data_IF_780316080864
#
_entry.id   IF_780316080864
#
_cell.length_a   1.000
_cell.length_b   1.000
_cell.length_c   1.000
_cell.angle_alpha   90.00
_cell.angle_beta   90.00
_cell.angle_gamma   90.00
#
_symmetry.space_group_name_H-M   'P 1'
#
loop_
_entity.id
_entity.type
_entity.pdbx_description
1 polymer ?
#
# COMPACT_ATOMS: atom_id res chain seq x y z
N UNK A 1 -2.56 -12.78 3.93
CA UNK A 1 -2.12 -12.29 3.60
C UNK A 1 -2.41 -12.46 1.84
N UNK A 2 -2.24 -11.26 0.96
CA UNK A 2 -3.15 -12.03 0.01
C UNK A 2 -2.28 -11.23 -1.31
N UNK A 3 -2.79 -11.44 -2.50
CA UNK A 3 -2.69 -11.09 -3.85
C UNK A 3 -3.86 -10.52 -4.25
N UNK A 4 -3.97 -9.13 -4.20
CA UNK A 4 -5.09 -8.24 -3.82
C UNK A 4 -5.58 -7.99 -5.97
N UNK A 5 -4.40 -7.80 -6.59
CA UNK A 5 -4.24 -7.47 -7.92
C UNK A 5 -3.94 -8.05 -8.88
N UNK A 6 -4.49 -8.86 -9.76
CA UNK A 6 -3.82 -9.87 -10.75
C UNK A 6 -3.53 -9.02 -12.25
N UNK A 7 -3.01 -9.31 -13.49
CA UNK A 7 -3.00 -8.88 -14.32
C UNK A 7 -2.59 -9.67 -15.79
N UNK A 8 -2.96 -10.12 -16.45
CA UNK A 8 -2.83 -11.01 -17.66
C UNK A 8 -3.13 -10.98 -18.93
N UNK A 9 -2.81 -10.89 -20.12
CA UNK A 9 -2.45 -10.61 -21.32
C UNK A 9 -2.63 -12.05 -22.14
N UNK A 10 -3.84 -12.12 -21.90
CA UNK A 10 -4.35 -13.85 -23.34
C UNK A 10 -4.43 -13.37 -24.62
N UNK A 11 -3.39 -14.44 -25.51
CA UNK A 11 -3.25 -14.63 -26.37
C UNK A 11 -3.70 -15.27 -27.64
N UNK A 12 -4.74 -14.77 -28.44
CA UNK A 12 -5.60 -15.34 -29.27
C UNK A 12 -4.51 -16.67 -30.28
N UNK A 13 -3.52 -16.24 -30.61
CA UNK A 13 -2.17 -16.34 -31.49
C UNK A 13 -1.56 -18.15 -30.93
N UNK A 14 -1.82 -17.96 -29.96
CA UNK A 14 -1.29 -19.05 -28.46
C UNK A 14 -2.55 -19.70 -27.96
N UNK A 15 -3.55 -19.56 -28.61
CA UNK A 15 -4.86 -20.50 -28.08
C UNK A 15 -5.40 -20.46 -26.80
N UNK A 16 -4.34 -19.47 -26.05
CA UNK A 16 -5.55 -19.27 -24.79
C UNK A 16 -6.72 -18.47 -24.43
N UNK A 17 -7.42 -17.84 -25.58
CA UNK A 17 -9.00 -17.58 -25.29
C UNK A 17 -9.31 -17.75 -26.74
N UNK A 18 -10.79 -18.11 -27.47
CA UNK A 18 -11.37 -17.56 -28.13
C UNK A 18 -12.59 -16.64 -27.81
N UNK A 19 -12.93 -15.99 -28.89
CA UNK A 19 -13.85 -14.90 -28.75
C UNK A 19 -15.36 -16.13 -29.23
N UNK A 20 -16.47 -15.45 -28.09
CA UNK A 20 -18.00 -16.20 -28.47
C UNK A 20 -18.28 -15.73 -29.81
N UNK A 21 -18.87 -16.94 -30.60
CA UNK A 21 -19.39 -16.79 -32.14
C UNK A 21 -20.14 -15.24 -31.68
N UNK A 22 -20.46 -15.02 -33.06
CA UNK A 22 -21.56 -14.14 -33.41
C UNK A 22 -22.64 -14.07 -33.06
N UNK A 23 -22.81 -15.20 -33.41
CA UNK A 23 -24.74 -15.30 -33.38
C UNK A 23 -25.00 -15.30 -31.86
N UNK A 24 -24.16 -15.70 -30.57
CA UNK A 24 -24.34 -15.55 -29.46
C UNK A 24 -24.27 -14.31 -28.76
N UNK A 25 -23.82 -13.36 -29.43
CA UNK A 25 -23.57 -11.64 -29.05
C UNK A 25 -24.70 -11.16 -28.45
N UNK A 26 -24.75 -11.48 -26.66
CA UNK A 26 -25.56 -10.57 -26.45
C UNK A 26 -25.33 -9.03 -26.63
N UNK A 27 -26.48 -8.17 -25.98
CA UNK A 27 -26.24 -6.44 -26.40
C UNK A 27 -24.80 -6.18 -25.27
N UNK A 28 -24.46 -6.48 -24.20
CA UNK A 28 -23.18 -6.19 -23.95
C UNK A 28 -22.04 -6.39 -24.22
N UNK A 29 -21.84 -7.51 -25.40
CA UNK A 29 -20.93 -8.15 -26.41
C UNK A 29 -20.30 -7.11 -27.66
N UNK A 30 -21.18 -6.15 -27.81
CA UNK A 30 -20.90 -4.66 -28.42
C UNK A 30 -19.64 -4.23 -28.97
N UNK A 31 -18.79 -4.66 -28.08
CA UNK A 31 -17.51 -3.95 -27.48
C UNK A 31 -16.60 -4.76 -28.39
N UNK A 32 -16.80 -5.85 -28.41
CA UNK A 32 -16.15 -6.97 -29.43
C UNK A 32 -16.49 -6.53 -31.12
N UNK A 33 -17.53 -5.88 -31.48
CA UNK A 33 -17.71 -5.33 -32.52
C UNK A 33 -16.68 -4.10 -33.34
N UNK A 34 -15.94 -3.34 -32.17
CA UNK A 34 -15.64 -1.54 -32.01
C UNK A 34 -14.57 -1.92 -32.83
N UNK A 35 -14.15 -0.87 -34.34
CA UNK A 35 -13.11 -1.35 -34.95
C UNK A 35 -11.50 -0.52 -34.13
N UNK A 36 -11.98 -0.08 -32.96
CA UNK A 36 -10.65 0.29 -32.33
C UNK A 36 -9.82 0.04 -31.99
N UNK A 37 -8.11 0.06 -32.40
CA UNK A 37 -7.39 -0.71 -31.74
C UNK A 37 -7.57 -1.45 -30.22
N UNK A 38 -7.80 -0.47 -29.51
CA UNK A 38 -8.27 -0.46 -27.86
C UNK A 38 -10.14 -0.54 -27.71
N UNK A 39 -10.34 -1.85 -27.26
CA UNK A 39 -12.00 -1.86 -26.48
C UNK A 39 -11.90 -2.27 -25.39
N UNK A 40 -12.72 -2.00 -24.38
CA UNK A 40 -13.00 -2.24 -22.79
C UNK A 40 -14.87 -2.21 -22.74
N UNK A 41 -14.59 -3.47 -22.19
CA UNK A 41 -15.85 -4.21 -21.87
C UNK A 41 -16.65 -3.23 -20.54
N UNK A 42 -17.77 -2.98 -20.79
CA UNK A 42 -18.50 -2.51 -19.74
C UNK A 42 -19.15 -3.38 -19.14
N UNK A 43 -19.60 -3.44 -18.10
CA UNK A 43 -20.23 -4.71 -17.45
C UNK A 43 -21.46 -3.79 -17.76
N UNK A 44 -23.30 -4.90 -17.85
CA UNK A 44 -24.53 -4.58 -17.50
C UNK A 44 -25.33 -4.75 -16.33
N UNK A 45 -24.51 -5.40 -15.33
CA UNK A 45 -24.69 -5.92 -14.28
C UNK A 45 -24.02 -5.09 -13.27
N UNK A 46 -24.73 -4.96 -11.76
CA UNK A 46 -24.31 -3.88 -10.84
C UNK A 46 -22.94 -4.91 -9.90
N UNK A 47 -23.16 -6.08 -9.97
CA UNK A 47 -21.94 -6.97 -9.60
C UNK A 47 -20.51 -6.67 -9.73
N UNK A 48 -19.68 -6.98 -8.61
CA UNK A 48 -18.05 -6.83 -9.42
C UNK A 48 -17.79 -7.53 -10.52
N UNK A 49 -17.53 -6.59 -11.14
CA UNK A 49 -16.91 -7.47 -12.56
C UNK A 49 -15.30 -7.15 -12.77
N UNK A 50 -14.46 -7.86 -13.14
CA UNK A 50 -13.26 -7.73 -13.70
C UNK A 50 -12.93 -6.52 -14.75
N UNK A 51 -11.68 -5.97 -14.54
CA UNK A 51 -11.30 -4.85 -16.13
C UNK A 51 -10.92 -5.44 -16.94
N UNK A 52 -11.58 -5.83 -18.14
CA UNK A 52 -11.19 -6.63 -19.57
C UNK A 52 -11.43 -5.77 -20.33
N UNK A 53 -10.44 -5.70 -21.32
CA UNK A 53 -9.88 -5.22 -22.75
C UNK A 53 -9.62 -5.69 -23.52
N UNK A 54 -10.04 -5.50 -24.65
CA UNK A 54 -9.12 -6.75 -26.40
C UNK A 54 -8.49 -5.68 -26.78
N UNK A 55 -7.14 -6.22 -27.46
CA UNK A 55 -7.01 -5.53 -28.53
C UNK A 55 -6.72 -5.83 -29.64
N UNK A 56 -6.66 -5.11 -31.13
CA UNK A 56 -6.75 -5.86 -32.33
C UNK A 56 -5.66 -5.58 -32.43
N UNK A 57 -4.77 -6.83 -33.76
CA UNK A 57 -4.33 -6.95 -34.60
C UNK A 57 -4.52 -7.42 -36.17
N UNK A 58 -4.10 -6.21 -37.35
CA UNK A 58 -4.91 -6.18 -38.49
C UNK A 58 -6.59 -6.65 -38.58
N UNK A 59 -7.06 -5.93 -37.47
CA UNK A 59 -8.87 -5.40 -37.58
C UNK A 59 -9.05 -6.99 -36.44
N UNK A 60 -8.50 -7.52 -36.07
CA UNK A 60 -8.96 -8.78 -35.76
C UNK A 60 -8.58 -8.70 -34.17
N UNK A 61 -9.34 -9.30 -33.27
CA UNK A 61 -9.02 -9.51 -31.65
C UNK A 61 -7.90 -9.79 -31.38
N UNK A 62 -6.87 -9.96 -31.38
CA UNK A 62 -5.41 -10.93 -30.69
C UNK A 62 -5.17 -11.09 -29.46
N UNK A 63 -5.61 -10.07 -28.69
CA UNK A 63 -5.01 -10.11 -27.48
C UNK A 63 -6.13 -9.71 -26.17
N UNK A 64 -6.62 -10.25 -25.36
CA UNK A 64 -7.85 -9.74 -24.05
C UNK A 64 -6.80 -9.62 -22.73
N UNK A 65 -6.76 -8.25 -22.49
CA UNK A 65 -6.19 -8.03 -21.37
C UNK A 65 -7.32 -8.40 -20.14
N UNK A 66 -6.66 -9.07 -18.86
CA UNK A 66 -7.48 -9.35 -17.71
C UNK A 66 -6.85 -8.68 -17.17
N UNK A 67 -7.99 -8.22 -15.63
CA UNK A 67 -7.23 -7.51 -14.71
C UNK A 67 -8.41 -7.37 -13.54
N UNK A 68 -8.14 -8.53 -12.30
CA UNK A 68 -9.12 -8.61 -10.96
C UNK A 68 -8.48 -8.65 -9.91
N UNK A 69 -9.42 -8.33 -9.15
CA UNK A 69 -8.99 -8.41 -7.33
C UNK A 69 -9.86 -9.53 -7.44
N UNK A 70 -8.71 -10.35 -6.64
CA UNK A 70 -9.16 -11.86 -6.10
C UNK A 70 -10.24 -11.82 -5.27
N UNK A 71 -10.30 -10.94 -4.11
CA UNK A 71 -11.28 -10.90 -3.05
C UNK A 71 -12.37 -10.50 -3.20
N UNK A 72 -12.26 -9.81 -4.90
CA UNK A 72 -13.66 -8.17 -4.98
C UNK A 72 -14.70 -10.08 -6.10
N UNK A 73 -13.36 -11.14 -6.87
CA UNK A 73 -14.00 -11.83 -7.54
C UNK A 73 -14.99 -12.58 -6.44
N UNK A 74 -14.57 -13.25 -5.05
CA UNK A 74 -14.52 -14.31 -4.27
C UNK A 74 -15.87 -13.92 -3.13
N UNK A 75 -15.77 -12.61 -3.03
CA UNK A 75 -16.27 -12.33 -1.87
C UNK A 75 -17.10 -10.63 -2.27
N UNK A 76 -16.94 -10.26 -3.25
CA UNK A 76 -17.35 -8.89 -4.03
C UNK A 76 -16.96 -7.46 -3.22
N UNK A 77 -15.94 -7.67 -2.27
CA UNK A 77 -15.15 -6.42 -1.51
C UNK A 77 -13.68 -6.93 -1.25
N UNK A 78 -12.86 -5.88 -0.95
CA UNK A 78 -11.29 -6.15 -0.96
C UNK A 78 -11.10 -5.97 0.69
N UNK A 79 -11.89 -6.26 1.43
CA UNK A 79 -11.38 -6.05 3.06
C UNK A 79 -10.74 -7.87 3.32
N UNK A 80 -11.63 -8.45 2.77
CA UNK A 80 -10.94 -9.78 2.91
C UNK A 80 -9.65 -10.44 2.35
N UNK A 81 -8.78 -11.30 2.79
CA UNK A 81 -7.77 -11.62 2.59
C UNK A 81 -7.43 -12.88 1.89
N UNK A 82 -7.45 -13.42 0.43
CA UNK A 82 -7.57 -14.49 -0.02
C UNK A 82 -6.71 -15.65 0.75
N UNK A 83 -7.02 -16.77 0.77
CA UNK A 83 -6.52 -18.06 0.88
C UNK A 83 -5.52 -18.36 -0.14
N UNK A 84 -4.83 -19.36 0.49
CA UNK A 84 -4.20 -20.46 -0.67
C UNK A 84 -5.58 -21.63 -1.43
N UNK A 85 -6.30 -22.38 -0.69
CA UNK A 85 -7.32 -23.24 -0.63
C UNK A 85 -8.35 -22.09 -1.50
N UNK A 86 -8.87 -21.33 -1.74
CA UNK A 86 -9.79 -20.46 -2.48
C UNK A 86 -9.18 -19.80 -4.24
N UNK A 87 -7.65 -20.66 -4.33
CA UNK A 87 -7.47 -20.40 -5.95
C UNK A 87 -8.80 -21.41 -7.11
N UNK A 88 -9.06 -22.47 -6.59
CA UNK A 88 -9.81 -23.31 -7.61
C UNK A 88 -10.95 -22.37 -7.83
N UNK A 89 -12.06 -21.53 -6.62
CA UNK A 89 -13.43 -20.99 -6.87
C UNK A 89 -12.66 -19.95 -7.29
N UNK A 90 -11.42 -18.81 -7.05
CA UNK A 90 -11.17 -17.97 -8.44
C UNK A 90 -11.20 -18.27 -9.15
N UNK A 91 -10.35 -18.76 -9.90
CA UNK A 91 -10.19 -19.22 -11.48
C UNK A 91 -11.69 -19.64 -12.02
N UNK A 92 -12.73 -20.46 -11.17
CA UNK A 92 -13.78 -20.82 -11.78
C UNK A 92 -14.41 -19.79 -11.80
N UNK A 93 -14.94 -18.96 -11.00
CA UNK A 93 -15.51 -17.72 -10.75
C UNK A 93 -14.86 -16.35 -11.98
N UNK A 94 -13.23 -16.94 -12.43
CA UNK A 94 -13.10 -16.06 -13.67
C UNK A 94 -13.29 -16.26 -14.85
N UNK A 95 -13.17 -17.89 -15.13
CA UNK A 95 -13.60 -18.27 -16.09
C UNK A 95 -15.08 -17.76 -16.63
N UNK A 96 -15.82 -17.90 -16.01
CA UNK A 96 -17.51 -17.82 -15.78
C UNK A 96 -17.70 -15.94 -16.13
N UNK A 97 -16.52 -15.22 -15.65
CA UNK A 97 -17.02 -13.81 -15.52
C UNK A 97 -16.64 -13.12 -17.09
N UNK A 98 -15.23 -13.75 -17.39
CA UNK A 98 -14.68 -13.63 -18.78
C UNK A 98 -15.77 -14.02 -19.88
N UNK A 99 -16.18 -15.37 -19.72
CA UNK A 99 -17.42 -15.81 -20.78
C UNK A 99 -18.92 -15.24 -20.73
N UNK A 100 -18.63 -14.62 -19.71
CA UNK A 100 -20.32 -13.91 -19.59
C UNK A 100 -19.70 -12.47 -20.15
N UNK A 101 -18.44 -11.90 -20.31
CA UNK A 101 -18.01 -10.48 -21.33
C UNK A 101 -17.69 -11.42 -23.02
N UNK A 102 -17.78 -12.58 -23.09
CA UNK A 102 -17.43 -13.35 -24.54
C UNK A 102 -15.87 -13.23 -24.66
N UNK A 103 -15.24 -13.68 -23.86
CA UNK A 103 -14.01 -14.10 -23.58
C UNK A 103 -14.24 -15.50 -23.20
N UNK A 104 -14.26 -16.67 -24.25
CA UNK A 104 -13.76 -18.21 -23.61
C UNK A 104 -12.76 -18.66 -23.53
N UNK A 105 -12.41 -18.94 -22.13
CA UNK A 105 -11.14 -19.68 -21.86
C UNK A 105 -10.94 -20.59 -20.80
N UNK A 106 -10.11 -21.31 -20.00
CA UNK A 106 -10.17 -22.68 -19.81
C UNK A 106 -9.26 -22.05 -18.71
N UNK A 107 -10.20 -22.61 -17.20
CA UNK A 107 -9.04 -22.71 -15.60
C UNK A 107 -7.52 -23.00 -15.96
N UNK A 108 -6.66 -23.97 -16.91
CA UNK A 108 -5.61 -24.57 -16.66
C UNK A 108 -5.09 -22.79 -17.49
N UNK A 109 -5.13 -22.56 -18.15
CA UNK A 109 -4.77 -21.14 -19.03
C UNK A 109 -4.66 -20.52 -18.07
N UNK A 110 -5.72 -20.02 -17.23
CA UNK A 110 -5.11 -18.98 -16.10
C UNK A 110 -4.59 -19.64 -15.11
N UNK A 111 -4.70 -20.40 -14.67
CA UNK A 111 -3.60 -21.29 -13.85
C UNK A 111 -2.38 -20.99 -14.32
N UNK A 112 -2.08 -21.44 -15.86
CA UNK A 112 -0.56 -21.06 -16.31
C UNK A 112 0.02 -20.35 -16.82
N UNK A 113 -0.77 -19.43 -16.85
CA UNK A 113 -0.73 -18.23 -17.68
C UNK A 113 0.79 -16.91 -16.74
N UNK A 114 1.21 -16.35 -17.18
CA UNK A 114 2.12 -15.36 -17.28
C UNK A 114 1.21 -13.79 -16.83
N UNK A 115 1.59 -14.05 -15.58
CA UNK A 115 1.22 -12.62 -14.76
C UNK A 115 2.20 -11.33 -15.36
N UNK A 116 1.12 -9.92 -15.63
CA UNK A 116 2.00 -8.68 -16.38
C UNK A 116 1.74 -7.84 -15.19
N UNK A 117 1.26 -8.32 -14.16
CA UNK A 117 0.59 -7.31 -12.88
C UNK A 117 0.27 -8.14 -11.76
N UNK A 118 1.28 -7.64 -10.74
CA UNK A 118 0.78 -8.43 -8.93
C UNK A 118 0.49 -7.07 -8.32
N UNK A 119 -0.80 -7.09 -7.32
CA UNK A 119 -0.90 -6.43 -6.06
C UNK A 119 -0.45 -7.53 -4.54
N UNK A 120 0.46 -7.42 -3.87
CA UNK A 120 0.45 -8.34 -2.31
C UNK A 120 -0.03 -7.24 -1.73
N UNK A 121 -0.79 -7.73 -0.97
CA UNK A 121 -1.22 -6.90 0.06
C UNK A 121 -1.98 -7.36 1.70
N UNK A 122 -1.38 -6.42 3.05
CA UNK A 122 -1.66 -6.81 4.02
C UNK A 122 -2.47 -6.01 4.66
N UNK A 123 -3.67 -6.39 5.54
CA UNK A 123 -4.23 -5.67 6.18
C UNK A 123 -4.03 -5.82 7.45
N UNK A 124 -3.51 -4.14 8.37
CA UNK A 124 -2.87 -3.75 9.66
C UNK A 124 -3.98 -3.02 10.59
N UNK A 125 -4.10 -3.68 11.50
CA UNK A 125 -5.28 -2.84 12.67
C UNK A 125 -4.40 -1.65 13.11
N UNK A 126 -4.70 -0.06 12.93
CA UNK A 126 -3.55 0.47 14.06
C UNK A 126 -4.71 0.82 15.00
N UNK A 127 -4.39 1.55 16.40
CA UNK A 127 -5.13 1.99 17.23
C UNK A 127 -5.17 3.35 17.19
N UNK A 128 -6.24 4.27 17.14
CA UNK A 128 -6.46 5.37 17.04
C UNK A 128 -7.33 5.83 15.65
N UNK A 129 -6.80 7.35 15.05
CA UNK A 129 -7.85 7.52 13.97
C UNK A 129 -6.14 7.40 13.00
N UNK A 130 -6.75 6.95 11.58
CA UNK A 130 -5.99 7.53 10.68
C UNK A 130 -5.35 8.62 10.28
N UNK A 131 -5.68 9.35 11.29
CA UNK A 131 -4.82 11.03 10.84
C UNK A 131 -3.11 10.75 11.26
N UNK A 132 -2.92 10.37 12.50
CA UNK A 132 -2.09 10.09 12.70
C UNK A 132 -0.72 8.77 11.70
N UNK A 133 -1.34 7.76 11.92
CA UNK A 133 -0.30 6.81 10.88
C UNK A 133 0.24 7.59 9.57
N UNK A 134 -1.38 7.86 9.03
CA UNK A 134 -0.67 9.04 7.71
C UNK A 134 -0.14 9.93 7.51
N UNK A 135 -0.05 10.47 9.01
CA UNK A 135 0.83 12.15 8.89
C UNK A 135 2.01 11.27 8.85
N UNK A 136 2.84 10.57 9.39
CA UNK A 136 3.51 10.04 9.65
C UNK A 136 4.55 9.45 8.06
N UNK A 137 3.46 8.32 7.63
CA UNK A 137 3.93 7.90 6.37
C UNK A 137 4.08 9.11 5.02
N UNK A 138 2.96 9.97 5.24
CA UNK A 138 3.80 11.20 4.93
C UNK A 138 4.63 12.07 4.69
N UNK A 139 5.42 12.22 5.77
CA UNK A 139 6.61 12.60 6.58
C UNK A 139 7.74 11.74 5.73
N UNK A 140 7.89 10.74 5.57
CA UNK A 140 8.63 9.29 5.19
C UNK A 140 9.30 9.83 4.13
N UNK A 141 10.93 9.51 4.85
CA UNK A 141 12.06 10.28 3.16
C UNK A 141 11.46 9.09 2.21
N UNK A 142 11.93 9.89 0.50
CA UNK A 142 11.90 8.87 -0.25
C UNK A 142 13.42 8.51 -0.54
N UNK A 143 13.34 7.29 -1.09
CA UNK A 143 15.19 6.63 -0.91
C UNK A 143 14.93 7.30 -2.57
N UNK A 144 16.08 7.70 -3.27
CA UNK A 144 16.30 7.19 -4.68
C UNK A 144 15.25 8.06 -5.49
N UNK A 145 15.01 7.10 -6.73
CA UNK A 145 14.03 7.45 -7.72
C UNK A 145 12.60 7.27 -7.28
N UNK A 146 12.75 6.87 -6.17
CA UNK A 146 10.88 6.80 -5.70
C UNK A 146 10.49 8.04 -5.84
N UNK A 147 9.16 8.31 -6.60
CA UNK A 147 8.32 9.77 -6.36
C UNK A 147 7.07 9.41 -5.02
N UNK A 148 6.96 9.89 -4.33
CA UNK A 148 6.67 9.97 -3.42
C UNK A 148 4.99 10.52 -4.08
N UNK A 149 3.75 10.07 -3.85
CA UNK A 149 2.54 11.13 -4.09
C UNK A 149 1.44 10.69 -2.57
N UNK A 150 0.51 11.37 -2.29
CA UNK A 150 -0.54 11.60 -1.78
C UNK A 150 -2.06 11.60 -2.45
N UNK A 151 -2.97 10.83 -1.91
CA UNK A 151 -3.96 11.35 -2.65
C UNK A 151 -4.98 10.75 -1.81
N UNK A 152 -6.46 11.59 -2.13
CA UNK A 152 -7.37 11.64 -1.15
C UNK A 152 -8.46 10.62 -2.07
N UNK A 153 -9.03 10.01 -1.78
CA UNK A 153 -10.48 9.67 -2.09
C UNK A 153 -11.58 9.98 -1.35
N UNK A 154 -12.46 10.67 -2.37
CA UNK A 154 -13.69 10.85 -1.24
C UNK A 154 -14.36 9.93 -0.32
N UNK A 155 -14.21 8.44 -0.79
CA UNK A 155 -15.37 7.60 -0.50
C UNK A 155 -14.00 6.38 0.22
N UNK A 156 -12.67 6.38 -0.38
CA UNK A 156 -11.97 5.35 0.28
C UNK A 156 -10.59 5.80 1.14
N UNK A 157 -10.51 7.23 1.88
CA UNK A 157 -9.95 7.71 2.44
C UNK A 157 -8.70 8.11 1.98
N UNK A 158 -7.57 8.08 2.66
CA UNK A 158 -5.89 8.89 2.38
C UNK A 158 -5.29 8.07 1.88
N UNK A 159 -4.82 8.00 0.45
CA UNK A 159 -3.72 6.89 0.55
C UNK A 159 -2.15 7.87 0.29
N UNK A 160 -1.48 6.97 0.62
CA UNK A 160 0.11 7.44 0.34
C UNK A 160 0.61 6.01 -0.42
N UNK A 161 1.61 6.34 -1.50
CA UNK A 161 1.98 5.62 -2.10
C UNK A 161 3.82 6.36 -3.03
N UNK A 162 4.54 5.68 -2.39
CA UNK A 162 5.53 5.40 -3.38
C UNK A 162 5.64 4.78 -4.50
N UNK A 163 6.32 5.60 -5.74
CA UNK A 163 6.14 4.89 -6.99
C UNK A 163 7.65 5.08 -7.19
N UNK A 164 8.03 3.65 -8.26
CA UNK A 164 9.01 3.56 -8.81
C UNK A 164 9.28 3.04 -10.29
N UNK A 165 9.02 3.38 -11.05
CA UNK A 165 8.65 3.24 -12.57
C UNK A 165 7.68 1.87 -12.49
N UNK A 166 8.02 0.82 -12.28
CA UNK A 166 6.90 -0.44 -12.34
C UNK A 166 6.67 -1.21 -11.11
N UNK A 167 7.30 -0.08 -10.03
CA UNK A 167 6.59 -0.61 -8.42
C UNK A 167 6.63 0.48 -7.83
N UNK A 168 5.40 -0.29 -7.01
CA UNK A 168 4.90 0.66 -6.14
C UNK A 168 4.42 0.37 -4.79
N UNK A 169 5.07 1.03 -3.80
CA UNK A 169 4.50 0.57 -2.60
C UNK A 169 2.95 2.01 -1.86
N UNK A 170 2.26 0.98 -1.49
CA UNK A 170 0.82 1.92 -1.41
C UNK A 170 0.37 1.76 0.10
N UNK A 171 0.04 2.45 0.96
CA UNK A 171 -0.66 2.72 1.91
C UNK A 171 -1.87 2.88 1.87
N UNK A 172 -3.15 2.30 2.43
CA UNK A 172 -4.26 3.08 1.96
C UNK A 172 -5.44 3.17 3.37
N UNK A 173 -5.71 3.91 3.46
CA UNK A 173 -6.75 3.90 4.75
C UNK A 173 -8.31 3.49 4.48
N UNK A 174 -8.73 2.45 4.58
CA UNK A 174 -9.37 1.59 4.93
C UNK A 174 -10.16 1.57 5.64
N UNK A 175 -10.76 2.60 6.53
CA UNK A 175 -11.55 2.85 7.62
C UNK A 175 -12.72 2.86 7.65
N UNK A 176 -13.29 3.95 5.90
CA UNK A 176 -14.35 4.40 5.63
C UNK A 176 -14.91 2.95 4.83
N UNK A 177 -14.37 2.70 4.39
CA UNK A 177 -14.73 1.28 3.44
C UNK A 177 -15.54 0.06 4.23
N UNK A 178 -14.73 -0.53 5.22
CA UNK A 178 -15.04 -1.39 6.57
C UNK A 178 -16.45 -0.89 7.76
N UNK A 179 -16.11 0.17 8.07
CA UNK A 179 -17.51 0.88 8.45
C UNK A 179 -18.94 0.62 7.86
N UNK A 180 -18.94 0.87 6.28
CA UNK A 180 -20.04 -0.60 5.57
C UNK A 180 -20.38 -1.74 5.86
N UNK A 181 -21.47 -1.54 6.59
CA UNK A 181 -22.06 -2.80 7.12
C UNK A 181 -22.00 -4.25 6.55
N UNK A 182 -22.06 -3.94 4.89
CA UNK A 182 -22.44 -5.11 4.05
C UNK A 182 -21.14 -5.81 3.37
N UNK A 183 -19.59 -5.13 4.43
CA UNK A 183 -18.66 -5.78 4.30
C UNK A 183 -17.26 -6.17 5.03
N UNK A 184 -18.30 -6.30 6.35
CA UNK A 184 -17.69 -6.66 7.71
C UNK A 184 -18.30 -7.83 8.16
N UNK A 185 -18.26 -8.51 9.13
CA UNK A 185 -19.28 -9.52 9.73
C UNK A 185 -19.76 -8.34 10.97
N UNK A 186 -21.12 -8.63 10.95
CA UNK A 186 -21.60 -7.44 12.25
C UNK A 186 -21.07 -7.08 13.03
N UNK A 187 -20.52 -8.45 14.33
CA UNK A 187 -20.00 -7.84 15.22
C UNK A 187 -18.50 -7.12 15.27
N UNK A 188 -18.08 -7.11 14.15
CA UNK A 188 -17.25 -6.48 13.56
C UNK A 188 -17.32 -5.02 13.47
N UNK A 189 -17.99 -4.73 12.85
CA UNK A 189 -18.57 -3.66 12.74
C UNK A 189 -18.91 -2.62 13.50
N UNK A 190 -19.82 -3.38 14.67
CA UNK A 190 -20.39 -2.43 15.64
C UNK A 190 -19.21 -2.39 16.91
N UNK A 191 -18.09 -3.28 17.09
CA UNK A 191 -17.28 -3.08 17.78
C UNK A 191 -15.91 -1.92 17.28
N UNK A 192 -15.61 -2.14 15.91
CA UNK A 192 -15.38 -0.36 15.49
C UNK A 192 -15.75 0.58 15.92
N UNK A 193 -17.04 0.55 15.78
CA UNK A 193 -17.84 2.16 16.07
C UNK A 193 -17.94 2.07 17.38
N UNK A 194 -17.41 1.06 18.45
CA UNK A 194 -17.65 1.77 20.28
C UNK A 194 -15.79 1.99 20.13
N UNK A 195 -14.83 1.49 19.44
CA UNK A 195 -13.11 1.52 19.90
C UNK A 195 -13.03 2.43 18.59
N UNK A 196 -12.02 3.45 18.74
CA UNK A 196 -11.28 4.32 18.01
C UNK A 196 -10.22 3.42 16.98
N UNK A 197 -10.30 3.07 16.08
CA UNK A 197 -9.40 2.36 14.92
C UNK A 197 -9.25 2.40 13.60
N UNK A 198 -8.27 2.84 12.93
CA UNK A 198 -7.83 2.74 12.04
C UNK A 198 -7.59 1.44 11.15
N UNK A 199 -8.05 1.19 9.86
CA UNK A 199 -7.63 -0.20 9.03
C UNK A 199 -6.75 0.65 8.14
N UNK A 200 -5.18 -0.39 7.92
CA UNK A 200 -4.59 0.64 6.76
C UNK A 200 -4.22 -0.82 6.17
N UNK A 201 -4.55 -0.60 4.59
CA UNK A 201 -4.26 -1.47 3.77
C UNK A 201 -3.05 -1.63 3.25
N UNK A 202 -1.60 -2.38 3.45
CA UNK A 202 -0.33 -2.16 2.91
C UNK A 202 0.04 -3.13 1.80
N UNK A 203 0.06 -2.56 0.69
CA UNK A 203 0.35 -2.93 -0.74
C UNK A 203 1.85 -2.70 -1.27
N UNK A 204 2.30 -3.50 -2.45
CA UNK A 204 2.97 -3.31 -3.00
C UNK A 204 2.43 -3.99 -4.55
N UNK A 205 2.32 -2.94 -5.55
CA UNK A 205 2.31 -3.63 -6.70
C UNK A 205 3.69 -3.50 -7.76
N UNK A 206 3.83 -4.51 -8.51
CA UNK A 206 4.53 -4.92 -9.34
C UNK A 206 3.91 -4.72 -10.88
N UNK A 207 4.28 -4.23 -11.79
CA UNK A 207 4.26 -4.17 -13.30
C UNK A 207 5.22 -4.95 -14.41
N UNK A 208 4.79 -5.32 -15.41
CA UNK A 208 5.16 -6.05 -16.30
C UNK A 208 5.90 -7.69 -15.65
N UNK A 209 6.77 -8.15 -16.63
CA UNK A 209 6.17 -9.88 -16.61
C UNK A 209 8.06 -9.77 -15.88
N UNK A 210 8.90 -8.83 -16.87
CA UNK A 210 10.50 -9.04 -16.28
C UNK A 210 10.49 -8.65 -15.06
N UNK A 211 9.77 -7.58 -14.27
CA UNK A 211 9.68 -7.29 -13.07
C UNK A 211 9.20 -8.09 -11.50
N UNK A 212 8.52 -9.06 -12.71
CA UNK A 212 8.06 -10.29 -11.63
C UNK A 212 8.49 -10.82 -11.35
N UNK A 213 9.65 -11.63 -12.64
CA UNK A 213 10.50 -12.34 -12.75
C UNK A 213 11.72 -11.99 -11.92
N UNK A 214 12.05 -11.01 -12.00
CA UNK A 214 13.13 -10.16 -11.19
C UNK A 214 13.18 -10.32 -9.42
N UNK A 215 11.65 -9.95 -9.31
CA UNK A 215 11.02 -10.49 -7.48
C UNK A 215 11.20 -11.62 -7.06
N UNK A 216 10.48 -12.63 -7.67
CA UNK A 216 10.42 -13.80 -7.47
C UNK A 216 12.23 -14.46 -7.59
N UNK A 217 13.11 -14.26 -8.54
CA UNK A 217 14.61 -14.15 -8.51
C UNK A 217 15.06 -13.98 -7.04
N UNK A 218 14.80 -12.73 -6.75
CA UNK A 218 15.63 -12.12 -5.70
C UNK A 218 15.10 -12.41 -4.71
N UNK A 219 13.86 -13.25 -4.38
CA UNK A 219 13.23 -14.52 -3.30
C UNK A 219 13.88 -15.53 -3.50
N UNK A 220 14.94 -16.09 -4.47
CA UNK A 220 15.26 -17.65 -4.48
C UNK A 220 13.90 -18.58 -4.74
N UNK A 221 12.79 -17.45 -5.30
CA UNK A 221 11.68 -18.23 -5.85
C UNK A 221 11.84 -19.26 -6.94
N UNK A 222 11.59 -20.54 -7.78
CA UNK A 222 11.84 -20.99 -7.93
C UNK A 222 10.46 -22.25 -8.44
N UNK A 223 9.47 -21.58 -9.22
CA UNK A 223 7.98 -22.09 -9.28
C UNK A 223 7.96 -21.98 -10.34
N UNK A 224 6.66 -23.42 -11.11
CA UNK A 224 5.87 -23.92 -12.09
C UNK A 224 5.63 -22.32 -13.19
N UNK A 225 4.63 -21.52 -12.70
CA UNK A 225 4.02 -20.32 -13.21
C UNK A 225 3.65 -19.20 -11.98
N UNK A 226 3.90 -17.97 -12.58
CA UNK A 226 3.59 -17.16 -11.70
C UNK A 226 2.51 -16.72 -10.91
N UNK A 227 1.26 -17.21 -11.29
CA UNK A 227 0.16 -17.45 -10.38
C UNK A 227 -0.10 -18.02 -9.38
N UNK A 228 0.32 -19.26 -9.25
CA UNK A 228 0.28 -19.58 -8.06
C UNK A 228 1.70 -19.39 -7.01
N UNK A 229 2.43 -19.26 -7.72
CA UNK A 229 3.41 -18.39 -7.02
C UNK A 229 3.09 -17.10 -5.89
N UNK A 230 2.17 -16.39 -6.64
CA UNK A 230 1.91 -15.09 -5.78
C UNK A 230 0.22 -15.59 -4.49
N UNK A 231 0.05 -16.47 -5.23
CA UNK A 231 -1.35 -17.48 -4.61
C UNK A 231 -0.39 -18.22 -2.70
N UNK A 232 0.60 -18.45 -3.49
CA UNK A 232 1.31 -19.17 -2.08
C UNK A 232 1.27 -17.87 -1.00
N UNK A 233 1.28 -17.61 0.26
CA UNK A 233 1.12 -16.47 0.44
C UNK A 233 2.36 -16.73 1.16
N UNK A 234 2.77 -17.37 1.66
CA UNK A 234 4.51 -17.36 1.97
C UNK A 234 5.34 -16.54 1.36
N UNK A 235 5.67 -16.45 -0.26
CA UNK A 235 5.86 -15.34 -1.16
C UNK A 235 5.17 -14.58 -1.13
N UNK A 236 4.50 -14.23 -0.88
CA UNK A 236 3.85 -12.85 -0.67
C UNK A 236 4.28 -12.04 0.44
N UNK A 237 4.75 -13.02 1.51
CA UNK A 237 5.11 -12.40 2.67
C UNK A 237 6.39 -11.83 2.38
N UNK A 238 7.07 -12.79 1.89
CA UNK A 238 8.44 -12.37 1.65
C UNK A 238 8.51 -11.11 1.00
N UNK A 239 7.53 -10.96 0.09
CA UNK A 239 7.82 -9.80 -1.13
C UNK A 239 7.73 -8.45 -0.23
N UNK A 240 6.21 -8.71 0.64
CA UNK A 240 6.03 -7.59 1.05
C UNK A 240 6.47 -7.19 2.47
N UNK A 241 6.87 -8.15 3.17
CA UNK A 241 7.43 -7.69 4.61
C UNK A 241 9.08 -7.31 4.05
N UNK A 242 10.08 -7.62 3.08
CA UNK A 242 11.18 -7.18 2.97
C UNK A 242 10.92 -5.54 2.26
N UNK A 243 10.23 -5.31 1.19
CA UNK A 243 9.68 -3.85 0.88
C UNK A 243 9.53 -2.92 1.73
N UNK A 244 8.16 -3.38 2.63
CA UNK A 244 7.72 -2.38 3.49
C UNK A 244 9.09 -2.48 4.88
N UNK A 245 9.62 -3.41 5.16
CA UNK A 245 10.68 -2.86 6.44
C UNK A 245 11.67 -2.04 5.53
N UNK A 246 12.13 -2.10 4.61
CA UNK A 246 12.66 -1.19 3.64
C UNK A 246 12.22 0.07 3.95
N UNK A 247 11.38 0.12 3.91
CA UNK A 247 10.51 1.11 3.86
C UNK A 247 10.25 2.27 4.99
N UNK A 248 9.83 1.48 6.39
CA UNK A 248 9.71 1.65 7.88
C UNK A 248 11.20 2.24 8.22
N UNK A 249 12.31 0.98 7.67
CA UNK A 249 13.54 2.37 8.42
C UNK A 249 13.55 3.58 8.00
N UNK A 250 13.10 3.70 7.03
CA UNK A 250 13.82 5.13 6.60
C UNK A 250 12.21 5.75 6.99
N UNK A 251 11.23 6.01 7.85
CA UNK A 251 10.72 6.61 8.85
C UNK A 251 11.86 7.64 10.04
N UNK A 252 12.21 8.61 9.68
CA UNK A 252 12.61 9.32 10.53
C UNK A 252 11.61 10.69 11.59
N UNK A 253 11.15 10.62 12.07
CA UNK A 253 10.80 11.30 13.25
C UNK A 253 11.19 11.67 14.43
N UNK A 254 11.29 12.90 15.26
CA UNK A 254 12.11 13.45 16.23
C UNK A 254 11.10 14.03 17.16
N UNK A 255 10.86 13.46 18.44
CA UNK A 255 9.94 13.69 19.71
C UNK A 255 10.94 14.87 20.16
N UNK A 256 10.35 15.93 19.95
CA UNK A 256 10.42 17.29 20.30
C UNK A 256 10.19 17.99 21.54
N UNK A 257 9.13 16.86 22.02
CA UNK A 257 8.64 17.41 23.53
C UNK A 257 9.94 16.98 24.50
N UNK A 258 10.92 15.87 24.09
CA UNK A 258 11.83 14.79 24.95
C UNK A 258 12.87 16.40 24.34
N UNK A 259 13.14 17.52 24.13
CA UNK A 259 13.74 18.50 23.82
C UNK A 259 14.90 18.77 24.27
N UNK A 260 15.07 18.24 25.66
CA UNK A 260 16.11 18.68 26.33
C UNK A 260 16.95 17.05 25.79
N UNK A 261 16.49 16.08 26.34
CA UNK A 261 17.36 14.83 25.86
C UNK A 261 17.80 14.89 24.20
N UNK A 262 17.20 15.54 23.44
CA UNK A 262 17.48 15.64 22.08
C UNK A 262 18.64 16.52 22.11
N UNK A 263 18.74 17.88 22.75
CA UNK A 263 19.89 18.35 22.88
C UNK A 263 20.83 17.73 23.54
N UNK A 264 20.76 16.85 24.44
CA UNK A 264 21.95 15.84 24.76
C UNK A 264 22.58 15.10 24.08
N UNK A 265 21.65 14.35 23.53
CA UNK A 265 22.08 13.48 22.40
C UNK A 265 22.68 14.54 21.16
N UNK A 266 22.59 15.33 21.01
CA UNK A 266 23.57 16.16 19.82
C UNK A 266 24.92 16.44 20.62
N UNK A 267 24.69 16.65 21.69
CA UNK A 267 25.87 17.19 22.15
C UNK A 267 26.73 16.40 22.06
N UNK A 268 26.52 14.88 22.97
CA UNK A 268 26.92 13.89 23.25
C UNK A 268 27.77 13.43 21.56
N UNK A 269 27.21 13.28 20.40
CA UNK A 269 27.30 13.03 19.26
C UNK A 269 28.70 13.83 18.90
N UNK A 270 28.32 15.33 19.13
CA UNK A 270 29.28 15.95 18.57
C UNK A 270 30.52 15.94 19.08
N UNK A 271 30.66 15.52 20.60
CA UNK A 271 31.62 14.96 21.11
C UNK A 271 32.46 13.83 20.98
N UNK A 272 31.82 12.76 20.14
CA UNK A 272 32.52 11.59 20.26
C UNK A 272 32.67 11.73 18.86
N UNK A 273 32.56 12.53 17.81
CA UNK A 273 32.75 12.61 16.73
C UNK A 273 33.98 14.13 16.30
N UNK A 274 33.96 14.31 17.12
CA UNK A 274 35.28 15.56 17.23
C UNK A 274 34.45 16.58 16.69
N UNK A 275 33.31 17.62 16.89
CA UNK A 275 32.79 18.14 15.98
C UNK A 275 32.84 19.55 16.89
N UNK A 276 33.79 20.24 16.65
CA UNK A 276 34.44 21.18 17.19
C UNK A 276 33.39 22.81 17.34
N UNK A 277 32.83 23.47 18.43
CA UNK A 277 32.78 24.80 18.27
C UNK A 277 30.73 24.76 18.47
N UNK A 278 31.22 26.14 18.88
CA UNK A 278 29.36 26.39 19.29
C UNK A 278 28.60 26.26 18.21
N UNK A 279 29.00 26.90 17.29
CA UNK A 279 28.38 27.00 16.03
C UNK A 279 28.13 26.03 14.99
N UNK A 280 28.61 24.80 15.17
CA UNK A 280 28.81 23.52 14.43
C UNK A 280 27.53 22.64 15.16
N UNK A 281 27.63 22.78 16.85
CA UNK A 281 26.23 22.42 17.53
C UNK A 281 25.32 23.15 17.29
N UNK A 282 24.87 24.14 17.93
CA UNK A 282 23.32 24.44 17.22
C UNK A 282 23.43 25.13 15.66
N UNK A 283 24.09 24.71 14.72
CA UNK A 283 23.52 24.13 13.53
C UNK A 283 23.21 22.73 13.57
N UNK A 284 23.84 21.90 13.85
CA UNK A 284 22.77 20.42 14.08
C UNK A 284 21.74 20.93 14.55
N UNK A 285 21.85 21.14 15.84
CA UNK A 285 20.61 21.47 16.67
C UNK A 285 19.14 22.16 15.95
N UNK A 286 19.72 22.92 15.45
CA UNK A 286 18.61 23.70 14.81
C UNK A 286 17.90 22.72 13.17
N UNK A 287 19.11 21.82 12.48
CA UNK A 287 18.66 21.49 11.45
C UNK A 287 17.43 20.35 12.16
N UNK A 288 18.14 19.52 13.21
CA UNK A 288 16.95 18.57 13.78
C UNK A 288 15.60 19.52 14.44
N UNK A 289 15.68 20.85 14.58
CA UNK A 289 14.03 21.43 14.90
C UNK A 289 13.48 21.63 13.38
N UNK A 290 14.58 22.11 12.45
CA UNK A 290 14.13 22.26 11.10
C UNK A 290 13.56 20.89 10.51
N UNK A 291 13.58 19.75 10.68
CA UNK A 291 13.10 18.30 10.08
C UNK A 291 12.30 18.14 11.24
N UNK A 292 12.49 18.14 12.32
CA UNK A 292 10.94 17.87 13.11
C UNK A 292 9.78 18.74 12.61
N UNK A 293 10.08 20.14 11.88
CA UNK A 293 8.83 20.67 11.49
C UNK A 293 8.29 20.42 9.99
N UNK A 294 9.40 20.38 9.14
CA UNK A 294 9.32 20.50 7.42
C UNK A 294 8.89 19.30 7.32
N UNK A 295 9.87 18.02 7.64
CA UNK A 295 10.63 16.80 7.24
C UNK A 295 11.25 16.63 6.74
N UNK A 296 12.00 15.37 6.59
CA UNK A 296 13.32 15.77 6.04
C UNK A 296 13.99 15.41 4.62
N UNK A 297 12.55 15.37 3.81
CA UNK A 297 12.72 15.19 2.71
C UNK A 297 12.87 17.03 2.64
N UNK A 298 11.46 17.64 2.65
CA UNK A 298 11.71 19.31 2.08
C UNK A 298 12.97 19.72 3.12
N UNK A 299 13.38 19.26 4.25
CA UNK A 299 14.66 20.04 4.69
C UNK A 299 15.98 19.94 3.64
N UNK A 300 15.76 18.64 3.28
CA UNK A 300 16.95 18.01 2.01
C UNK A 300 16.95 18.76 0.80
N UNK A 301 15.75 18.60 0.27
CA UNK A 301 15.58 19.55 -1.06
C UNK A 301 16.14 21.33 -1.19
N UNK A 302 15.56 21.94 0.65
CA UNK A 302 15.77 23.06 0.61
C UNK A 302 17.63 23.61 0.35
N UNK A 303 18.08 21.91 1.01
CA UNK A 303 19.49 22.21 1.14
C UNK A 303 19.99 21.93 -0.15
N UNK A 304 19.59 21.11 -1.25
CA UNK A 304 19.83 21.10 -2.51
C UNK A 304 19.45 22.15 -3.68
N UNK A 305 18.85 23.19 -2.98
CA UNK A 305 18.06 24.63 -3.79
C UNK A 305 19.95 25.49 -4.11
N UNK A 306 20.83 25.46 -2.63
CA UNK A 306 21.75 26.65 -2.59
C UNK A 306 22.76 25.64 -2.73
N UNK A 307 22.82 24.64 -1.76
CA UNK A 307 24.12 23.34 -1.76
C UNK A 307 24.75 22.26 -3.03
N UNK A 308 25.39 22.02 -2.75
CA UNK A 308 26.45 20.86 -3.32
C UNK A 308 25.93 19.77 -3.23
N UNK A 309 25.44 18.78 -4.12
CA UNK A 309 25.00 17.39 -3.91
C UNK A 309 25.34 16.46 -3.34
N UNK A 310 27.01 16.77 -3.13
CA UNK A 310 27.67 15.61 -2.63
C UNK A 310 27.60 15.81 -1.23
N UNK A 311 27.83 17.46 -0.82
CA UNK A 311 27.97 17.95 0.50
C UNK A 311 26.53 18.03 1.38
N UNK A 312 25.33 17.89 0.99
CA UNK A 312 24.20 17.69 1.23
C UNK A 312 24.20 16.42 1.88
N UNK A 313 23.85 15.42 0.91
CA UNK A 313 24.00 13.90 1.00
C UNK A 313 24.72 13.67 2.04
N UNK A 314 26.45 14.20 2.74
CA UNK A 314 26.96 14.08 3.59
C UNK A 314 26.48 14.53 4.78
N UNK A 315 25.77 15.57 4.27
CA UNK A 315 25.25 16.19 5.99
C UNK A 315 23.83 15.64 6.70
N UNK A 316 23.07 14.64 5.32
CA UNK A 316 22.01 14.56 5.75
C UNK A 316 22.06 12.94 6.44
N UNK A 317 23.28 12.12 5.83
CA UNK A 317 24.07 11.13 6.64
C UNK A 317 24.35 11.65 7.74
N UNK A 318 25.10 12.19 8.30
CA UNK A 318 25.95 12.91 9.62
C UNK A 318 24.15 12.49 10.36
N UNK A 319 23.08 13.65 10.14
CA UNK A 319 22.19 13.44 10.70
C UNK A 319 21.08 12.34 11.03
N UNK A 320 20.78 11.56 10.29
CA UNK A 320 20.68 10.19 10.16
C UNK A 320 21.14 9.02 11.20
N UNK A 321 22.61 9.69 11.62
CA UNK A 321 23.48 8.97 12.20
C UNK A 321 23.19 9.34 13.91
N UNK A 322 22.89 10.52 14.14
CA UNK A 322 22.28 10.68 15.25
C UNK A 322 21.13 9.88 15.62
N UNK A 323 20.78 8.92 17.17
CA UNK A 323 19.81 8.31 17.41
C UNK A 323 19.33 9.21 18.22
N UNK A 324 18.36 10.49 17.63
CA UNK A 324 17.32 11.25 18.45
C UNK A 324 16.20 10.26 19.36
N UNK A 325 15.10 10.64 20.57
CA UNK A 325 14.39 9.96 20.47
C UNK A 325 13.31 10.51 19.33
N UNK A 326 12.16 9.30 19.08
CA UNK A 326 11.25 9.38 17.89
C UNK A 326 10.25 9.51 18.80
N UNK A 327 8.68 10.04 17.83
CA UNK A 327 7.41 9.72 18.22
C UNK A 327 7.04 8.65 18.54
N UNK A 328 6.37 8.48 20.08
CA UNK A 328 5.86 7.32 20.39
C UNK A 328 4.93 6.57 18.90
N UNK A 329 4.09 7.22 18.41
CA UNK A 329 3.44 6.82 17.33
C UNK A 329 3.88 6.12 16.04
N UNK A 330 5.21 6.93 16.00
CA UNK A 330 6.37 5.98 15.16
C UNK A 330 6.37 4.88 15.38
N UNK A 331 6.84 4.51 16.94
CA UNK A 331 7.22 2.93 17.05
C UNK A 331 6.01 2.44 17.76
N UNK A 332 5.04 2.69 17.21
CA UNK A 332 3.28 2.30 17.93
C UNK A 332 3.39 2.02 16.12
N UNK A 333 3.14 2.62 15.30
CA UNK A 333 3.03 2.31 13.55
C UNK A 333 4.02 1.17 13.38
N UNK A 334 5.58 1.37 13.61
CA UNK A 334 6.11 0.59 13.02
C UNK A 334 5.88 -1.02 13.60
N UNK A 335 5.54 -1.22 14.71
CA UNK A 335 5.53 -2.21 15.55
C UNK A 335 4.37 -2.56 15.04
N UNK A 336 2.88 -2.38 15.10
CA UNK A 336 1.86 -2.85 14.35
C UNK A 336 2.04 -3.33 13.43
N UNK A 337 2.55 -2.15 12.48
CA UNK A 337 3.09 -3.14 10.68
C UNK A 337 3.53 -4.42 10.92
N UNK A 338 5.10 -4.07 11.98
CA UNK A 338 5.91 -5.42 11.67
C UNK A 338 5.18 -6.72 12.21
N UNK A 339 4.07 -6.57 13.10
CA UNK A 339 3.76 -7.75 13.64
C UNK A 339 2.58 -8.14 12.76
N UNK A 340 1.58 -6.77 12.34
CA UNK A 340 0.59 -7.44 11.02
C UNK A 340 1.39 -8.57 10.05
N UNK A 341 2.87 -8.20 9.58
CA UNK A 341 4.05 -8.67 8.51
C UNK A 341 4.51 -10.08 9.26
N UNK A 342 4.64 -9.89 10.05
CA UNK A 342 4.74 -11.55 10.69
C UNK A 342 3.67 -12.74 10.95
N UNK A 343 2.21 -12.38 10.34
CA UNK A 343 1.21 -12.75 10.51
C UNK A 343 0.72 -13.06 9.27
N UNK A 344 0.22 -14.42 8.94
CA UNK A 344 -0.15 -14.77 7.75
C UNK A 344 -1.83 -14.86 7.84
N UNK A 345 -2.34 -14.97 8.61
CA UNK A 345 -3.71 -15.23 9.00
C UNK A 345 -4.07 -14.37 8.57
N UNK A 346 -5.82 -13.84 8.28
CA UNK A 346 -6.43 -12.35 7.94
C UNK A 346 -6.37 -11.92 9.43
N UNK A 347 -6.70 -10.73 9.34
CA UNK A 347 -7.58 -10.04 10.30
C UNK A 347 -8.71 -10.78 10.93
N UNK A 348 -9.12 -11.04 12.25
CA UNK A 348 -9.80 -11.85 12.99
C UNK A 348 -10.49 -10.92 13.91
N UNK A 349 -11.68 -11.08 14.09
CA UNK A 349 -12.24 -10.85 15.43
C UNK A 349 -11.58 -10.91 16.91
N UNK A 350 -10.59 -12.00 16.92
CA UNK A 350 -9.65 -12.59 18.19
C UNK A 350 -8.56 -11.03 17.94
N UNK A 351 -8.03 -11.22 16.92
CA UNK A 351 -6.76 -10.07 16.67
C UNK A 351 -7.49 -8.75 17.45
N UNK A 352 -8.48 -8.21 17.47
CA UNK A 352 -9.23 -7.31 17.78
C UNK A 352 -9.33 -7.33 19.05
N UNK A 353 -9.77 -8.22 19.73
CA UNK A 353 -9.80 -8.56 21.43
C UNK A 353 -9.04 -8.72 21.79
N UNK A 354 -7.66 -9.08 21.01
CA UNK A 354 -6.27 -9.37 21.99
C UNK A 354 -6.20 -7.47 21.69
N UNK A 355 -5.95 -7.04 20.63
CA UNK A 355 -5.61 -5.87 20.76
C UNK A 355 -6.50 -4.58 21.79
N UNK A 356 -7.54 -5.02 22.09
CA UNK A 356 -8.78 -4.42 23.37
C UNK A 356 -7.76 -4.46 24.76
N UNK A 357 -7.11 -5.95 24.89
CA UNK A 357 -7.14 -6.58 26.41
C UNK A 357 -5.28 -5.69 26.51
N UNK A 358 -4.62 -5.02 25.42
CA UNK A 358 -3.82 -4.09 25.20
C UNK A 358 -3.94 -3.05 25.71
N UNK A 359 -4.96 -1.97 25.34
CA UNK A 359 -5.42 -1.15 25.91
C UNK A 359 -5.50 -0.93 27.54
N UNK A 360 -6.32 -2.27 27.83
CA UNK A 360 -6.89 -2.13 29.25
C UNK A 360 -5.66 -2.27 30.24
N UNK A 361 -4.74 -2.82 29.96
CA UNK A 361 -3.11 -2.80 30.57
C UNK A 361 -2.70 -1.57 30.12
N UNK A 362 -3.16 -0.57 29.99
CA UNK A 362 -1.94 0.77 29.49
C UNK A 362 -0.44 0.64 28.85
N UNK A 363 -0.59 -0.32 27.76
CA UNK A 363 0.70 -0.49 27.33
C UNK A 363 0.66 0.81 26.08
N UNK A 364 -0.03 1.25 26.33
CA UNK A 364 -0.27 2.34 25.03
C UNK A 364 -0.54 3.70 25.63
N UNK A 365 -0.50 5.07 24.62
CA UNK A 365 -0.67 6.26 25.88
C UNK A 365 -2.20 6.34 25.85
N UNK A 366 -2.63 6.88 26.61
CA UNK A 366 -4.24 6.86 26.96
C UNK A 366 -4.64 7.86 25.85
N UNK A 367 -5.80 8.03 25.36
CA UNK A 367 -6.71 8.36 24.41
C UNK A 367 -6.43 10.05 25.07
N UNK A 368 -5.87 10.60 23.81
CA UNK A 368 -5.51 11.94 24.45
C UNK A 368 -6.74 13.06 24.40
N UNK A 369 -7.76 12.88 25.97
CA UNK A 369 -8.89 13.62 26.10
C UNK A 369 -9.99 13.68 25.88
N UNK A 370 -10.88 12.50 26.32
CA UNK A 370 -12.20 12.93 27.01
C UNK A 370 -11.82 14.35 28.00
N UNK A 371 -12.24 14.91 27.68
CA UNK A 371 -12.35 16.41 28.40
C UNK A 371 -11.09 17.68 28.08
N UNK A 372 -10.53 18.28 26.99
CA UNK A 372 -11.11 19.79 26.83
C UNK A 372 -11.81 19.82 25.78
N UNK A 373 -13.05 21.16 26.70
CA UNK A 373 -13.52 22.01 25.86
C UNK A 373 -12.01 22.76 25.84
N UNK A 374 -12.49 23.19 23.97
CA UNK A 374 -11.50 24.28 23.51
C UNK A 374 -10.44 23.97 23.23
N UNK A 375 -10.24 22.60 22.11
CA UNK A 375 -9.10 23.03 20.57
C UNK A 375 -9.62 23.35 19.37
N UNK A 376 -9.68 24.35 18.45
CA UNK A 376 -9.87 24.58 17.52
C UNK A 376 -10.25 24.07 16.67
N UNK A 377 -10.85 23.47 16.12
CA UNK A 377 -10.87 22.59 14.76
C UNK A 377 -10.51 23.53 13.77
N UNK A 378 -9.86 23.58 13.28
CA UNK A 378 -9.02 23.92 11.90
C UNK A 378 -9.12 22.82 11.10
N UNK A 379 -10.28 23.59 9.88
CA UNK A 379 -10.13 22.78 9.01
C UNK A 379 -9.00 22.43 7.99
N UNK A 380 -8.59 20.56 7.96
CA UNK A 380 -7.55 19.85 7.35
C UNK A 380 -7.34 20.54 5.69
N UNK A 381 -8.00 22.18 5.63
CA UNK A 381 -8.54 22.88 4.17
C UNK A 381 -7.73 24.15 4.00
N UNK A 382 -6.86 24.62 4.62
CA UNK A 382 -6.15 25.75 4.63
C UNK A 382 -4.63 25.77 4.15
N UNK A 383 -4.27 24.65 4.48
CA UNK A 383 -2.55 24.54 3.97
C UNK A 383 -2.24 24.21 2.98
N UNK A 384 -2.98 23.79 1.73
CA UNK A 384 -2.91 23.32 0.29
C UNK A 384 -2.67 24.97 -0.73
N UNK A 385 -2.43 26.36 -0.30
CA UNK A 385 -2.55 27.33 -1.02
C UNK A 385 -2.00 28.50 -0.82
N UNK A 386 -0.89 28.66 -0.95
CA UNK A 386 0.05 29.64 0.18
C UNK A 386 1.44 29.65 -0.40
N UNK A 387 1.47 29.28 -1.60
CA UNK A 387 2.93 30.39 -2.10
C UNK A 387 2.23 31.00 -3.17
N UNK A 388 2.76 32.08 -3.69
CA UNK A 388 2.58 32.99 -4.65
C UNK A 388 2.52 32.76 -5.95
#
# INVERSE_FOLDING_TARGET
MSTDRIKMYLSRADGEFEILPKERWEPRHKYLDRIDYKSNYSPDKREYMPNICVFRNDGEISVAAWQACPAKVLYGHNLQEVTQQELEAFLDKSVAQLAYAGILTDKEVLRNHYLSGVDVNKLALYYGTAATPFRILQHTPTTGQFKRAVTLYPDDGICVYNTLKHRKLKFYDKTVQSQKLEFLPNDLAEFMKQVSFALINMEYSIEGKNQIDNELKIQKITLPNTLESFWNPIVSQTILKNRILSFLNQIFTIDLTKREECFLTVQTYCKQHNIHGPQAMTSLWGSIERISTFGLNNFQNWLLESGDPKQVRNFINRLKAIHLPCLPEEQMLKEIIYNALETMEPVTMETLKTTDEYLKKGLFPPKSGSNTKDVPTRPLLEWAGGLQ
#
